data_IF_311748770625
#
_entry.id   IF_311748770625
#
_cell.length_a   1.000
_cell.length_b   1.000
_cell.length_c   1.000
_cell.angle_alpha   90.00
_cell.angle_beta   90.00
_cell.angle_gamma   90.00
#
_symmetry.space_group_name_H-M   'P 1'
#
loop_
_entity.id
_entity.type
_entity.pdbx_description
1 polymer ?
#
# COMPACT_ATOMS: atom_id res chain seq x y z
N UNK A 1 -2.49 15.61 -15.12
CA UNK A 1 -1.89 14.61 -15.08
C UNK A 1 -2.91 13.61 -13.89
N UNK A 2 -3.68 12.31 -15.02
CA UNK A 2 -4.53 11.69 -14.83
C UNK A 2 -4.09 10.24 -14.55
N UNK A 3 -3.33 11.03 -12.75
CA UNK A 3 -2.59 9.04 -12.68
C UNK A 3 -3.21 8.35 -12.05
N UNK A 4 -3.77 7.12 -13.11
CA UNK A 4 -4.32 6.14 -13.31
C UNK A 4 -4.22 5.05 -11.75
N UNK A 5 -5.63 4.30 -11.33
CA UNK A 5 -5.35 4.17 -10.25
C UNK A 5 -3.91 2.78 -9.63
N UNK A 6 -3.53 1.82 -11.34
CA UNK A 6 -2.61 1.08 -11.07
C UNK A 6 -1.48 2.03 -10.77
N UNK A 7 -1.09 3.54 -11.22
CA UNK A 7 -0.07 4.31 -11.00
C UNK A 7 -0.02 4.80 -8.85
N UNK A 8 -1.19 5.27 -8.63
CA UNK A 8 -1.40 5.51 -7.36
C UNK A 8 -1.10 4.59 -6.28
N UNK A 9 -1.54 3.50 -6.41
CA UNK A 9 -1.38 1.85 -5.58
C UNK A 9 0.00 1.93 -5.83
N UNK A 10 0.82 2.04 -6.89
CA UNK A 10 2.48 1.67 -7.32
C UNK A 10 3.07 2.65 -6.06
N UNK A 11 2.97 3.67 -6.97
CA UNK A 11 3.41 4.62 -6.01
C UNK A 11 3.39 4.59 -4.75
N UNK A 12 2.23 5.08 -3.81
CA UNK A 12 1.93 4.79 -2.75
C UNK A 12 2.86 3.60 -2.08
N UNK A 13 2.48 2.07 -2.51
CA UNK A 13 3.29 1.16 -2.26
C UNK A 13 4.73 1.67 -1.64
N UNK A 14 5.39 1.71 -2.92
CA UNK A 14 7.05 2.38 -2.94
C UNK A 14 7.23 3.03 -2.02
N UNK A 15 6.34 4.83 -1.80
CA UNK A 15 6.70 5.60 -0.97
C UNK A 15 6.66 5.23 0.64
N UNK A 16 5.80 4.00 0.76
CA UNK A 16 5.74 3.52 1.76
C UNK A 16 6.99 2.62 2.29
N UNK A 17 7.49 2.10 1.12
CA UNK A 17 8.86 0.94 1.62
C UNK A 17 8.55 -0.76 1.61
N UNK A 18 7.61 -0.71 0.57
CA UNK A 18 6.56 -1.98 1.03
C UNK A 18 6.83 -3.00 -0.59
N UNK A 19 6.97 -4.07 -0.21
CA UNK A 19 7.10 -5.31 -1.48
C UNK A 19 5.29 -5.56 -1.64
N UNK A 20 6.05 -6.08 -3.15
CA UNK A 20 4.24 -6.36 -3.65
C UNK A 20 3.78 -7.55 -2.32
N UNK A 21 4.75 -8.29 -2.43
CA UNK A 21 3.75 -9.83 -1.18
C UNK A 21 3.33 -8.72 -0.23
N UNK A 22 4.00 -8.19 0.49
CA UNK A 22 3.84 -7.23 1.62
C UNK A 22 2.42 -6.98 1.84
N UNK A 23 2.08 -5.57 0.15
CA UNK A 23 0.66 -5.05 0.27
C UNK A 23 -0.05 -6.15 -0.08
N UNK A 24 -0.42 -6.90 -0.61
CA UNK A 24 -0.98 -8.30 -1.18
C UNK A 24 -1.83 -9.22 0.15
N UNK A 25 -0.59 -9.50 0.45
CA UNK A 25 -0.74 -10.12 2.11
C UNK A 25 -1.52 -9.28 3.15
N UNK A 26 -1.43 -7.92 3.02
CA UNK A 26 -1.88 -6.79 4.10
C UNK A 26 -3.96 -6.85 3.54
N UNK A 27 -3.90 -6.72 1.88
CA UNK A 27 -4.98 -6.43 1.30
C UNK A 27 -6.14 -7.81 0.95
N UNK A 28 -5.19 -8.84 1.44
CA UNK A 28 -5.62 -10.31 1.58
C UNK A 28 -5.85 -10.57 -0.01
N UNK A 29 -4.76 -10.52 -0.22
CA UNK A 29 -5.62 -10.53 -2.44
C UNK A 29 -3.74 -11.26 -2.77
N UNK A 30 -3.93 -11.78 -3.82
CA UNK A 30 -2.38 -12.62 -4.42
C UNK A 30 -1.95 -11.76 -4.99
N UNK A 31 -0.41 -11.89 -4.97
CA UNK A 31 0.57 -11.19 -4.94
C UNK A 31 0.74 -11.09 -6.92
N UNK A 32 0.41 -12.02 -7.58
CA UNK A 32 -0.24 -11.88 -9.36
C UNK A 32 -1.00 -11.06 -9.17
N UNK A 33 -1.87 -11.28 -8.50
CA UNK A 33 -3.18 -9.81 -9.37
C UNK A 33 -2.96 -8.59 -8.83
N UNK A 34 -2.02 -8.01 -7.55
CA UNK A 34 -1.44 -6.95 -7.25
C UNK A 34 -0.42 -6.77 -8.75
N UNK A 35 0.32 -7.30 -9.01
CA UNK A 35 0.92 -7.39 -10.12
C UNK A 35 0.13 -6.57 -11.49
N UNK A 36 -1.11 -7.78 -11.79
CA UNK A 36 -1.79 -7.18 -12.64
C UNK A 36 -2.38 -6.05 -12.49
N UNK A 37 -2.96 -5.55 -11.41
CA UNK A 37 -3.32 -4.25 -11.41
C UNK A 37 -2.11 -2.99 -11.29
N UNK A 38 -0.87 -3.17 -11.11
CA UNK A 38 -0.06 -2.25 -10.69
C UNK A 38 0.47 -2.01 -12.31
N UNK A 39 0.68 -3.51 -13.80
CA UNK A 39 0.57 -2.81 -14.77
C UNK A 39 -0.63 -2.50 -15.85
N UNK A 40 -2.09 -1.90 -15.12
CA UNK A 40 -2.91 -2.18 -16.04
C UNK A 40 -3.22 -2.72 -17.12
N UNK A 41 -3.00 -4.57 -16.22
CA UNK A 41 -3.78 -5.25 -16.67
C UNK A 41 -4.79 -5.98 -15.82
N UNK A 42 -5.65 -5.25 -15.75
CA UNK A 42 -6.87 -5.48 -14.84
C UNK A 42 -7.33 -4.42 -14.00
N UNK A 43 -8.59 -4.03 -14.44
CA UNK A 43 -9.29 -2.93 -13.02
C UNK A 43 -9.95 -3.95 -12.23
N UNK A 44 -9.34 -3.17 -10.68
CA UNK A 44 -9.96 -4.27 -9.61
C UNK A 44 -11.54 -3.61 -9.19
N UNK A 45 -12.07 -5.02 -8.57
CA UNK A 45 -13.17 -4.67 -8.33
C UNK A 45 -13.21 -3.48 -6.78
N UNK A 46 -14.26 -2.77 -6.73
CA UNK A 46 -14.50 -1.62 -5.42
C UNK A 46 -13.87 -2.31 -4.27
N UNK A 47 -14.27 -3.15 -4.37
CA UNK A 47 -13.86 -4.04 -2.62
C UNK A 47 -12.47 -4.04 -2.72
N UNK A 48 -11.89 -4.81 -3.49
CA UNK A 48 -10.05 -5.11 -3.58
C UNK A 48 -9.50 -3.65 -3.53
N UNK A 49 -10.21 -2.74 -4.67
CA UNK A 49 -9.51 -1.28 -4.33
C UNK A 49 -9.73 -0.66 -2.92
N UNK A 50 -10.60 -0.96 -2.14
CA UNK A 50 -10.80 -0.32 -1.14
C UNK A 50 -9.79 -0.96 -0.07
N UNK A 51 -10.09 -2.35 0.06
CA UNK A 51 -8.99 -3.26 0.43
C UNK A 51 -7.35 -2.73 0.57
N UNK A 52 -6.63 -2.80 -1.03
CA UNK A 52 -5.80 -1.73 -1.16
C UNK A 52 -5.18 -0.84 -0.28
N UNK A 53 -6.43 0.27 -0.51
CA UNK A 53 -6.25 1.76 0.45
C UNK A 53 -6.22 1.69 1.80
N UNK A 54 -7.22 0.41 2.78
CA UNK A 54 -6.78 0.24 3.87
C UNK A 54 -5.64 -0.03 4.27
N UNK A 55 -5.19 -1.42 3.24
CA UNK A 55 -3.84 -1.45 3.57
C UNK A 55 -2.92 -0.33 3.76
N UNK A 56 -2.75 0.34 2.24
CA UNK A 56 -1.36 1.46 2.44
C UNK A 56 -1.80 2.40 3.87
N UNK A 57 -2.84 2.96 3.95
CA UNK A 57 -3.33 3.54 5.27
C UNK A 57 -2.99 3.09 6.41
N UNK A 58 -3.35 1.94 6.75
CA UNK A 58 -2.51 1.49 8.27
C UNK A 58 -1.72 1.25 8.19
N UNK A 59 -0.35 0.95 7.73
CA UNK A 59 0.91 1.00 7.12
C UNK A 59 1.55 2.33 7.82
N UNK A 60 1.06 3.55 7.04
CA UNK A 60 1.33 4.75 7.28
C UNK A 60 1.08 4.87 8.58
N UNK A 61 0.02 4.93 9.06
CA UNK A 61 -0.40 4.93 10.57
C UNK A 61 0.67 4.44 11.60
N UNK A 62 0.80 2.89 11.13
CA UNK A 62 2.00 2.45 11.90
C UNK A 62 3.01 2.90 12.73
N UNK A 63 3.40 3.40 11.06
CA UNK A 63 4.79 4.20 10.62
C UNK A 63 4.65 5.30 11.69
N UNK A 64 3.79 6.29 11.92
CA UNK A 64 3.50 7.10 12.66
C UNK A 64 3.62 6.93 14.24
N UNK A 65 2.79 5.92 14.46
CA UNK A 65 2.84 5.22 15.90
C UNK A 65 3.89 4.99 16.35
N UNK A 66 4.72 4.92 15.63
CA UNK A 66 6.18 4.69 16.41
C UNK A 66 7.24 5.45 15.81
N UNK A 67 6.97 6.45 15.29
CA UNK A 67 7.88 7.74 15.28
C UNK A 67 8.38 8.53 16.33
N UNK A 68 7.44 8.64 16.97
CA UNK A 68 7.03 10.17 17.97
C UNK A 68 7.44 9.19 19.33
N UNK A 69 7.72 7.64 19.37
CA UNK A 69 8.61 7.56 20.77
C UNK A 69 10.20 7.55 20.45
N UNK A 70 10.88 7.32 19.21
CA UNK A 70 12.24 7.70 19.13
C UNK A 70 12.41 8.95 19.63
N UNK A 71 11.86 9.73 20.13
CA UNK A 71 12.46 11.43 20.04
C UNK A 71 12.25 11.57 21.91
N UNK A 72 12.20 10.50 22.52
CA UNK A 72 12.56 10.64 24.34
C UNK A 72 13.16 10.06 24.30
N UNK A 73 14.35 9.39 23.70
CA UNK A 73 15.21 8.20 24.20
C UNK A 73 16.80 8.61 24.09
N UNK A 74 16.96 9.71 23.40
CA UNK A 74 18.84 10.36 23.44
C UNK A 74 18.51 11.12 24.46
N UNK A 75 19.22 11.02 25.73
CA UNK A 75 20.03 11.11 27.02
C UNK A 75 21.55 10.86 26.56
#
# INVERSE_FOLDING_TARGET
MNSTISEYIKTSRLELGLTQDELAQRAGISVRYLRDIENDNGIPSDWVYESLQQALFNHEQNRMKWGAQLRKTRR
#
